data_IF_177886208923
#
_entry.id   IF_177886208923
#
_cell.length_a   1.000
_cell.length_b   1.000
_cell.length_c   1.000
_cell.angle_alpha   90.00
_cell.angle_beta   90.00
_cell.angle_gamma   90.00
#
_symmetry.space_group_name_H-M   'P 1'
#
loop_
_entity.id
_entity.type
_entity.pdbx_description
1 polymer ?
#
# COMPACT_ATOMS: atom_id res chain seq x y z
N UNK A 1 1.60 -4.21 3.12
CA UNK A 1 1.20 -2.89 2.28
C UNK A 1 0.84 -1.73 3.23
N UNK A 2 0.07 -1.35 3.84
CA UNK A 2 -0.63 -0.37 4.84
C UNK A 2 0.64 0.02 5.52
N UNK A 3 1.43 -0.95 6.50
CA UNK A 3 2.42 -0.90 6.86
C UNK A 3 3.59 -0.47 6.55
N UNK A 4 4.12 -0.58 5.16
CA UNK A 4 4.81 -0.04 4.48
C UNK A 4 4.73 1.45 3.60
N UNK A 5 3.26 2.19 3.73
CA UNK A 5 2.82 3.18 3.19
C UNK A 5 3.09 4.02 4.35
N UNK A 6 2.46 3.23 5.53
CA UNK A 6 2.87 4.36 6.95
C UNK A 6 4.36 4.79 6.93
N UNK A 7 5.46 3.45 6.71
CA UNK A 7 6.64 3.70 6.98
C UNK A 7 7.18 5.22 5.95
N UNK A 8 6.60 4.55 4.43
CA UNK A 8 7.03 5.36 3.83
C UNK A 8 6.53 7.04 3.73
N UNK A 9 5.34 7.14 3.99
CA UNK A 9 5.15 8.58 4.63
C UNK A 9 6.00 9.45 6.07
N UNK A 10 6.26 8.36 7.21
CA UNK A 10 6.91 8.81 8.43
C UNK A 10 8.28 8.61 7.80
N UNK A 11 8.60 8.23 6.79
CA UNK A 11 10.63 8.85 6.50
C UNK A 11 10.05 10.36 5.53
N UNK A 12 8.91 10.01 4.66
CA UNK A 12 9.23 11.51 3.93
C UNK A 12 9.14 12.60 4.82
N UNK A 13 8.13 12.32 5.74
CA UNK A 13 8.77 13.37 7.22
C UNK A 13 9.70 13.57 7.97
N UNK A 14 10.33 12.95 7.93
CA UNK A 14 11.63 12.53 8.78
C UNK A 14 12.60 13.20 8.20
N UNK A 15 12.50 13.29 6.64
CA UNK A 15 13.02 13.81 5.67
C UNK A 15 13.17 15.41 4.85
N UNK A 16 11.67 15.99 5.85
CA UNK A 16 11.30 17.39 5.93
C UNK A 16 10.48 17.82 4.10
N UNK A 17 10.12 16.88 3.33
CA UNK A 17 10.31 16.66 1.83
C UNK A 17 9.26 17.81 1.77
N UNK A 18 9.23 18.59 0.95
CA UNK A 18 8.58 19.39 0.24
C UNK A 18 7.52 19.39 -0.46
N UNK A 19 6.23 19.75 -0.26
CA UNK A 19 4.72 19.25 -1.42
C UNK A 19 4.94 19.38 -2.53
N UNK A 20 6.24 20.35 -3.18
CA UNK A 20 6.45 20.85 -4.39
C UNK A 20 7.88 20.02 -5.10
N UNK A 21 8.06 19.64 -4.37
CA UNK A 21 9.38 18.62 -4.22
C UNK A 21 8.96 17.53 -5.02
N UNK A 22 7.86 17.03 -4.91
CA UNK A 22 6.73 15.78 -4.90
C UNK A 22 6.52 15.47 -6.24
N UNK A 23 6.63 14.48 -7.24
CA UNK A 23 6.22 14.17 -8.20
C UNK A 23 4.48 14.46 -8.23
N UNK A 24 4.04 14.62 -9.21
CA UNK A 24 2.57 14.72 -9.80
C UNK A 24 2.29 13.66 -8.79
N UNK A 25 2.30 12.47 -9.05
CA UNK A 25 1.46 10.98 -8.89
C UNK A 25 0.97 11.37 -7.19
N UNK A 26 2.05 11.71 -6.24
CA UNK A 26 2.03 11.69 -4.94
C UNK A 26 1.60 12.80 -4.18
N UNK A 27 1.68 14.13 -5.37
CA UNK A 27 0.79 15.42 -5.08
C UNK A 27 -0.72 15.56 -4.95
N UNK A 28 -0.69 14.33 -6.29
CA UNK A 28 -1.96 14.06 -6.19
C UNK A 28 -2.77 12.99 -4.89
N UNK A 29 -2.69 12.21 -5.15
CA UNK A 29 -2.54 10.97 -3.66
C UNK A 29 -2.82 11.67 -2.29
N UNK A 30 -1.85 12.86 -2.00
CA UNK A 30 -2.00 13.47 -0.80
C UNK A 30 -3.18 14.54 -1.08
N UNK A 31 -3.53 15.27 -2.05
CA UNK A 31 -4.84 15.86 -2.41
C UNK A 31 -5.74 15.46 -2.10
N UNK A 32 -5.52 13.99 -2.95
CA UNK A 32 -6.91 12.96 -2.51
C UNK A 32 -7.37 12.93 -1.31
N UNK A 33 -6.55 12.53 -0.70
CA UNK A 33 -6.37 12.12 1.18
C UNK A 33 -6.75 13.08 2.01
N UNK A 34 -6.64 14.29 1.32
CA UNK A 34 -7.24 15.70 2.07
C UNK A 34 -8.67 15.94 1.84
N UNK A 35 -9.09 15.54 0.58
CA UNK A 35 -10.39 15.62 0.45
C UNK A 35 -11.60 14.86 1.24
N UNK A 36 -10.90 13.74 1.68
CA UNK A 36 -11.93 12.61 2.45
C UNK A 36 -12.12 13.39 3.95
N UNK A 37 -10.92 14.65 4.14
CA UNK A 37 -11.54 15.15 5.83
C UNK A 37 -12.43 16.26 5.93
N UNK A 38 -13.26 16.54 6.65
CA UNK A 38 -14.65 17.28 6.78
C UNK A 38 -13.30 18.82 6.45
N UNK A 39 -13.81 19.84 6.62
CA UNK A 39 -13.19 20.98 5.93
C UNK A 39 -12.09 22.07 6.87
N UNK A 40 -12.47 21.99 8.50
CA UNK A 40 -11.91 22.24 9.44
C UNK A 40 -10.39 21.77 9.23
N UNK A 41 -10.54 20.08 8.96
CA UNK A 41 -9.22 19.77 8.94
C UNK A 41 -8.11 19.97 7.59
N UNK A 42 -9.40 20.46 6.41
CA UNK A 42 -8.61 20.37 5.08
C UNK A 42 -7.98 21.52 5.45
N UNK A 43 -8.65 22.81 6.66
CA UNK A 43 -7.83 23.82 6.31
C UNK A 43 -6.82 23.78 7.39
N UNK A 44 -6.93 23.24 8.70
CA UNK A 44 -4.97 22.82 9.14
C UNK A 44 -4.15 22.45 8.18
N UNK A 45 -4.99 21.39 7.53
CA UNK A 45 -3.70 20.57 6.53
C UNK A 45 -3.17 21.75 5.31
N UNK A 46 -3.79 23.14 5.35
CA UNK A 46 -3.68 23.77 3.87
C UNK A 46 -2.73 24.62 4.37
N UNK A 47 -2.91 25.37 5.80
CA UNK A 47 -1.72 26.08 6.44
C UNK A 47 -0.24 25.69 6.73
N UNK A 48 -0.17 23.88 6.67
CA UNK A 48 1.23 23.63 7.11
C UNK A 48 1.76 23.36 5.25
N UNK A 49 0.46 22.72 4.26
CA UNK A 49 0.82 23.02 3.00
C UNK A 49 1.76 24.28 2.41
N UNK A 50 0.76 25.36 2.83
CA UNK A 50 1.40 26.76 2.78
C UNK A 50 3.14 26.78 3.31
N UNK A 51 3.32 25.81 4.41
CA UNK A 51 5.01 26.19 4.87
C UNK A 51 5.39 25.00 4.36
N UNK A 52 5.00 24.34 3.09
CA UNK A 52 6.24 23.38 2.22
C UNK A 52 6.43 22.31 2.07
N UNK A 53 5.60 22.03 3.72
CA UNK A 53 6.14 20.50 4.17
C UNK A 53 4.85 19.54 3.90
N UNK A 54 5.42 18.43 3.41
CA UNK A 54 4.58 17.40 3.01
C UNK A 54 4.00 16.61 4.53
N UNK A 55 2.55 17.23 4.32
CA UNK A 55 1.71 16.48 5.46
C UNK A 55 1.12 15.24 5.48
N UNK A 56 1.83 14.38 6.04
CA UNK A 56 1.49 12.88 6.02
C UNK A 56 -0.42 13.22 6.37
N UNK A 57 -1.32 13.00 5.52
CA UNK A 57 -2.80 12.52 5.47
C UNK A 57 -2.82 11.14 5.92
N UNK A 58 -1.90 10.75 5.48
CA UNK A 58 -1.93 9.33 5.35
C UNK A 58 -3.04 8.38 6.37
N UNK A 59 -4.32 7.85 6.25
CA UNK A 59 -5.04 6.70 6.96
C UNK A 59 -4.67 5.56 6.54
N UNK A 60 -4.03 4.81 7.41
CA UNK A 60 -3.79 3.10 7.12
C UNK A 60 -5.47 2.74 6.79
N UNK A 61 -6.37 2.73 7.89
CA UNK A 61 -7.27 2.56 7.85
C UNK A 61 -8.42 2.38 6.07
N UNK A 62 -7.82 3.41 5.55
CA UNK A 62 -8.63 3.59 4.03
C UNK A 62 -7.73 3.16 2.77
N UNK A 63 -6.37 2.94 3.45
CA UNK A 63 -5.28 2.60 2.23
C UNK A 63 -5.74 1.24 1.66
N UNK A 64 -6.16 0.87 2.02
CA UNK A 64 -7.00 -0.92 1.70
C UNK A 64 -8.00 -1.12 2.46
N UNK A 65 -9.33 -1.46 2.25
CA UNK A 65 -10.31 -2.12 2.65
C UNK A 65 -9.91 -3.47 2.80
N UNK A 66 -9.63 -4.42 3.87
CA UNK A 66 -9.46 -5.52 4.35
C UNK A 66 -9.56 -6.69 3.37
N UNK A 67 -9.51 -6.84 1.41
CA UNK A 67 -9.29 -7.49 0.49
C UNK A 67 -8.44 -6.93 -0.30
N UNK A 68 -6.58 -7.25 0.33
CA UNK A 68 -5.86 -6.65 -0.79
C UNK A 68 -5.49 -8.06 -1.50
N UNK A 69 -5.56 -7.58 -2.79
CA UNK A 69 -5.15 -8.62 -3.95
C UNK A 69 -4.21 -7.95 -4.68
N UNK A 70 -3.84 -8.51 -5.67
CA UNK A 70 -2.69 -8.28 -6.80
C UNK A 70 -2.96 -6.88 -7.85
N UNK A 71 -4.24 -7.05 -7.52
CA UNK A 71 -5.38 -5.77 -8.17
C UNK A 71 -5.09 -4.32 -7.62
N UNK A 72 -5.13 -4.50 -6.16
CA UNK A 72 -4.89 -3.16 -5.38
C UNK A 72 -3.63 -3.18 -5.41
N UNK A 73 -2.99 -4.24 -5.09
CA UNK A 73 -1.46 -3.84 -4.97
C UNK A 73 -1.34 -3.26 -6.02
N UNK A 74 -1.24 -3.40 -7.47
CA UNK A 74 -1.07 -2.64 -8.71
C UNK A 74 -1.45 -1.10 -8.85
N UNK A 75 -2.93 -0.92 -8.23
CA UNK A 75 -3.45 0.45 -8.31
C UNK A 75 -2.78 1.31 -7.29
N UNK A 76 -2.17 0.88 -6.27
CA UNK A 76 -1.45 1.36 -5.07
C UNK A 76 -0.20 1.81 -5.43
N UNK A 77 0.83 0.87 -6.09
CA UNK A 77 1.89 0.90 -6.39
C UNK A 77 2.03 2.08 -7.63
N UNK A 78 0.91 1.87 -8.74
CA UNK A 78 0.74 3.53 -9.43
C UNK A 78 0.64 4.59 -9.21
N UNK A 79 -0.67 4.50 -8.10
CA UNK A 79 -0.63 5.88 -7.45
C UNK A 79 -0.10 6.24 -6.59
N UNK A 80 1.45 6.20 -5.92
CA UNK A 80 2.32 6.52 -5.09
C UNK A 80 3.26 6.23 -5.85
N UNK A 81 3.57 5.77 -7.39
CA UNK A 81 4.53 6.19 -8.23
C UNK A 81 6.11 5.03 -7.97
N UNK A 82 5.89 3.88 -6.86
CA UNK A 82 6.48 3.17 -6.22
C UNK A 82 6.37 1.43 -7.84
N UNK A 83 7.37 1.13 -7.98
CA UNK A 83 7.79 -0.21 -8.99
C UNK A 83 6.49 -1.19 -8.25
N UNK A 84 5.79 -2.01 -9.35
CA UNK A 84 4.69 -2.84 -8.81
C UNK A 84 6.18 -4.30 -9.11
N UNK A 85 5.68 -5.20 -7.73
CA UNK A 85 6.60 -6.50 -8.09
C UNK A 85 6.26 -7.41 -8.85
N UNK A 86 7.41 -7.87 -9.91
CA UNK A 86 7.55 -8.65 -11.45
C UNK A 86 6.93 -10.04 -10.92
N UNK A 87 7.33 -10.63 -9.64
CA UNK A 87 6.97 -11.96 -9.43
C UNK A 87 5.30 -12.62 -9.53
N UNK A 88 4.83 -13.52 -9.47
CA UNK A 88 3.71 -14.06 -10.00
C UNK A 88 3.34 -13.60 -8.47
N UNK A 89 1.78 -13.26 -8.80
CA UNK A 89 0.61 -13.02 -7.66
C UNK A 89 -0.40 -13.34 -7.34
N UNK A 90 -0.61 -14.69 -8.74
CA UNK A 90 -1.94 -15.60 -8.22
C UNK A 90 -2.46 -16.12 -6.92
N UNK A 91 -1.47 -16.24 -6.22
CA UNK A 91 -1.64 -16.77 -5.11
C UNK A 91 -2.39 -15.75 -4.09
N UNK A 92 -2.03 -14.53 -4.25
CA UNK A 92 -2.80 -13.47 -3.45
C UNK A 92 -4.43 -13.71 -3.51
N UNK A 93 -4.89 -14.41 -4.57
CA UNK A 93 -5.94 -14.20 -4.88
C UNK A 93 -6.82 -15.64 -4.12
N UNK A 94 -5.99 -16.28 -4.19
CA UNK A 94 -6.31 -18.06 -3.52
C UNK A 94 -6.36 -17.58 -1.76
N UNK A 95 -5.60 -16.54 -1.69
CA UNK A 95 -5.66 -16.34 0.10
C UNK A 95 -6.79 -15.34 0.18
N UNK A 96 -6.55 -14.41 -0.49
CA UNK A 96 -7.91 -13.83 0.16
C UNK A 96 -9.36 -14.10 -0.16
N UNK A 97 -9.59 -14.99 -0.72
CA UNK A 97 -10.62 -15.77 -1.30
C UNK A 97 -11.43 -17.31 -0.18
N UNK A 98 -10.05 -17.84 0.05
CA UNK A 98 -10.37 -18.61 1.48
C UNK A 98 -10.53 -17.52 2.85
N UNK A 99 -9.78 -16.86 2.63
CA UNK A 99 -9.84 -15.82 4.17
C UNK A 99 -11.38 -15.39 4.14
N UNK A 100 -11.69 -15.07 3.10
CA UNK A 100 -12.87 -14.61 2.50
C UNK A 100 -14.24 -15.08 2.93
N UNK A 101 -14.29 -16.49 2.45
CA UNK A 101 -14.89 -17.81 2.78
C UNK A 101 -15.43 -18.31 4.45
N UNK A 102 -13.89 -18.09 4.99
CA UNK A 102 -13.59 -18.70 6.41
C UNK A 102 -13.99 -17.34 7.42
N UNK A 103 -13.96 -16.09 7.05
CA UNK A 103 -14.39 -14.79 7.61
C UNK A 103 -16.17 -14.46 7.45
N UNK A 104 -16.63 -15.17 6.35
CA UNK A 104 -18.06 -14.62 6.35
C UNK A 104 -18.25 -15.96 6.66
N UNK A 105 -17.92 -17.30 7.07
CA UNK A 105 -18.71 -17.92 7.49
C UNK A 105 -19.40 -19.13 6.47
N UNK A 106 -18.91 -19.07 4.83
CA UNK A 106 -19.60 -19.44 3.75
C UNK A 106 -18.70 -20.82 4.15
N UNK A 107 -17.71 -20.93 4.42
CA UNK A 107 -16.78 -22.23 4.80
C UNK A 107 -16.04 -22.72 5.96
N UNK A 108 -16.47 -23.54 6.63
CA UNK A 108 -15.47 -24.26 7.77
C UNK A 108 -13.94 -24.31 7.48
N UNK A 109 -13.31 -24.44 8.13
CA UNK A 109 -11.87 -24.47 8.75
C UNK A 109 -11.74 -25.74 7.52
N UNK A 110 -12.38 -27.16 8.17
CA UNK A 110 -12.22 -28.39 7.33
C UNK A 110 -12.67 -28.19 6.04
N UNK A 111 -13.81 -27.45 5.08
CA UNK A 111 -14.04 -27.27 4.22
C UNK A 111 -12.99 -26.78 3.18
N UNK A 112 -11.99 -25.88 3.71
CA UNK A 112 -10.98 -24.69 3.10
C UNK A 112 -10.06 -26.02 2.80
N UNK A 113 -9.59 -26.92 4.02
CA UNK A 113 -8.21 -27.53 3.73
C UNK A 113 -8.35 -28.93 3.45
N UNK A 114 -9.50 -29.12 3.09
CA UNK A 114 -9.51 -30.35 2.16
C UNK A 114 -9.02 -29.70 0.50
N UNK A 115 -9.39 -28.90 0.51
CA UNK A 115 -8.62 -28.04 -1.13
C UNK A 115 -7.03 -27.61 -1.37
N UNK A 116 -6.24 -28.15 -0.02
CA UNK A 116 -4.86 -27.92 -0.09
C UNK A 116 -4.28 -28.60 0.92
N UNK A 117 -3.73 -29.50 0.05
CA UNK A 117 -2.40 -30.74 0.65
C UNK A 117 -0.96 -29.49 1.07
N UNK A 118 -0.25 -30.30 2.36
CA UNK A 118 0.98 -29.48 3.00
C UNK A 118 1.70 -29.23 2.06
N UNK A 119 2.17 -29.90 0.68
CA UNK A 119 3.12 -29.13 -0.36
C UNK A 119 2.33 -27.62 -1.24
N UNK A 120 0.95 -28.09 -1.23
CA UNK A 120 -0.19 -26.77 -1.97
C UNK A 120 0.51 -25.80 -1.37
N UNK A 121 0.07 -25.86 0.38
CA UNK A 121 0.26 -24.40 1.03
C UNK A 121 1.69 -24.04 1.48
N UNK A 122 2.85 -25.15 1.31
CA UNK A 122 3.85 -24.29 0.67
C UNK A 122 4.32 -23.46 -0.03
N UNK A 123 4.08 -24.04 -1.22
CA UNK A 123 4.11 -23.40 -2.60
C UNK A 123 2.83 -21.37 -2.44
N UNK A 124 1.93 -22.31 -1.77
CA UNK A 124 1.27 -20.61 -1.68
C UNK A 124 1.85 -19.48 -0.71
N UNK A 125 2.61 -20.29 0.73
CA UNK A 125 3.43 -19.52 1.06
C UNK A 125 4.21 -18.71 0.53
N UNK A 126 5.25 -19.89 0.13
CA UNK A 126 6.48 -19.41 -0.59
C UNK A 126 6.65 -18.27 -1.46
N UNK A 127 5.28 -18.65 -2.42
CA UNK A 127 5.13 -16.80 -3.63
C UNK A 127 4.53 -16.03 -3.41
N UNK A 128 3.34 -16.17 -1.89
CA UNK A 128 3.34 -14.99 -1.47
C UNK A 128 4.37 -14.26 -0.51
N UNK A 129 4.85 -15.01 0.05
CA UNK A 129 5.97 -14.62 0.88
C UNK A 129 7.03 -13.58 -0.23
N UNK A 130 7.63 -14.58 -0.84
CA UNK A 130 8.32 -14.23 -2.19
C UNK A 130 8.06 -12.45 -2.68
N UNK A 131 6.76 -12.46 -3.23
CA UNK A 131 5.70 -11.74 -3.65
C UNK A 131 5.51 -9.88 -2.48
N UNK A 132 5.54 -10.56 -1.54
CA UNK A 132 5.45 -9.63 -0.29
C UNK A 132 6.76 -8.69 -0.19
N UNK A 133 7.88 -9.40 -0.67
CA UNK A 133 9.06 -9.57 -0.18
C UNK A 133 9.45 -8.49 -1.26
N UNK A 134 9.34 -8.77 -2.37
CA UNK A 134 9.79 -7.63 -3.73
C UNK A 134 8.85 -6.58 -3.27
N UNK A 135 7.93 -6.43 -3.00
CA UNK A 135 6.79 -5.64 -2.78
C UNK A 135 7.57 -4.30 -1.75
N UNK A 136 8.40 -4.83 -0.70
CA UNK A 136 8.46 -3.99 0.05
C UNK A 136 10.30 -3.76 -0.08
N UNK A 137 10.37 -4.26 -0.95
CA UNK A 137 11.82 -3.82 -1.29
C UNK A 137 11.74 -2.82 -2.62
N UNK A 138 10.79 -3.07 -3.26
CA UNK A 138 10.09 -2.04 -4.48
C UNK A 138 10.11 -0.63 -3.62
N UNK A 139 9.52 -0.19 -2.28
CA UNK A 139 9.13 0.39 -1.59
C UNK A 139 10.57 1.10 -0.96
N UNK A 140 11.24 -0.06 -0.40
CA UNK A 140 12.60 0.70 0.02
C UNK A 140 13.67 1.14 -1.11
N UNK A 141 13.52 0.81 -2.24
CA UNK A 141 14.41 1.39 -3.06
C UNK A 141 13.29 2.84 -3.59
N UNK A 142 12.35 2.84 -3.69
CA UNK A 142 11.68 4.38 -3.51
C UNK A 142 11.81 5.04 -3.22
N UNK A 143 12.46 5.14 -2.05
CA UNK A 143 12.72 6.05 -0.60
C UNK A 143 14.06 6.00 -0.65
N UNK A 144 15.09 5.30 -0.83
CA UNK A 144 16.44 5.26 -1.13
C UNK A 144 16.96 5.97 -2.69
N UNK A 145 15.90 6.11 -3.50
CA UNK A 145 16.41 6.63 -4.60
C UNK A 145 15.80 8.42 -4.66
N UNK A 146 15.04 8.39 -3.86
CA UNK A 146 14.38 9.62 -3.82
C UNK A 146 13.63 9.46 -4.80
N UNK A 147 12.93 8.54 -5.65
CA UNK A 147 11.87 8.37 -6.89
C UNK A 147 10.80 9.43 -6.83
N UNK A 148 10.52 9.79 -5.46
CA UNK A 148 9.13 10.67 -5.02
C UNK A 148 9.61 12.03 -5.80
N UNK A 149 10.98 12.22 -6.01
CA UNK A 149 10.89 13.97 -5.79
C UNK A 149 10.47 13.69 -7.76
N UNK A 150 10.46 15.32 -8.33
CA UNK A 150 10.89 15.78 -9.70
C UNK A 150 12.14 15.47 -10.22
N UNK A 151 12.27 14.84 -11.15
CA UNK A 151 13.56 14.80 -11.55
C UNK A 151 13.68 16.56 -11.93
N UNK A 152 14.98 16.98 -11.34
CA UNK A 152 15.34 17.98 -12.00
C UNK A 152 16.26 18.14 -13.06
#
# INVERSE_FOLDING_TARGET
LKNALEAMFDELRRKSVTFDSCRLELRTQILKNLRKHNVEKIVRSMSVISTDVVVATFRKEEAAAGNVDAKVIREIAKLYGFAYPSLKSDELLTVKTSRNDLAHGLKSFSEVGRDFDLARLDGIRKEVCAFLRELIESVADYLNSAAYLIAK
#
